data_IF_705760060598
#
_entry.id   IF_705760060598
#
_cell.length_a   1.000
_cell.length_b   1.000
_cell.length_c   1.000
_cell.angle_alpha   90.00
_cell.angle_beta   90.00
_cell.angle_gamma   90.00
#
_symmetry.space_group_name_H-M   'P 1'
#
loop_
_entity.id
_entity.type
_entity.pdbx_description
1 polymer ?
#
# COMPACT_ATOMS: atom_id res chain seq x y z
N UNK A 1 -70.01 6.71 34.83
CA UNK A 1 -69.04 7.92 33.57
C UNK A 1 -67.72 7.86 34.50
N UNK A 2 -66.90 7.08 34.77
CA UNK A 2 -65.67 7.52 36.26
C UNK A 2 -64.59 6.49 35.58
N UNK A 3 -64.65 5.38 34.91
CA UNK A 3 -63.48 4.72 34.24
C UNK A 3 -63.09 4.39 33.00
N UNK A 4 -63.52 5.63 32.46
CA UNK A 4 -62.88 5.72 30.72
C UNK A 4 -61.73 6.88 31.01
N UNK A 5 -62.25 7.47 31.66
CA UNK A 5 -60.82 9.02 32.09
C UNK A 5 -59.86 8.33 33.09
N UNK A 6 -59.94 7.53 33.34
CA UNK A 6 -58.65 6.68 33.97
C UNK A 6 -57.50 6.07 32.99
N UNK A 7 -57.89 5.19 32.58
CA UNK A 7 -57.51 4.84 30.81
C UNK A 7 -56.71 5.61 30.01
N UNK A 8 -57.02 6.91 29.58
CA UNK A 8 -56.69 7.55 28.91
C UNK A 8 -55.33 8.58 29.43
N UNK A 9 -55.53 8.69 30.79
CA UNK A 9 -54.54 9.30 31.44
C UNK A 9 -52.98 8.64 31.09
N UNK A 10 -53.15 7.40 31.42
CA UNK A 10 -52.00 6.08 31.71
C UNK A 10 -51.45 6.10 30.13
N UNK A 11 -52.60 6.20 29.37
CA UNK A 11 -52.17 5.49 27.90
C UNK A 11 -51.06 7.23 27.49
N UNK A 12 -51.17 8.40 27.70
CA UNK A 12 -50.70 9.46 27.65
C UNK A 12 -49.40 9.46 28.18
N UNK A 13 -49.42 9.15 29.52
CA UNK A 13 -48.01 9.33 30.42
C UNK A 13 -46.83 8.61 29.95
N UNK A 14 -47.53 7.33 29.28
CA UNK A 14 -46.38 6.50 28.89
C UNK A 14 -45.96 6.52 27.75
N UNK A 15 -47.00 7.55 26.73
CA UNK A 15 -46.24 7.57 25.44
C UNK A 15 -44.77 9.04 25.23
N UNK A 16 -45.24 9.95 25.90
CA UNK A 16 -44.66 11.06 26.55
C UNK A 16 -43.17 10.42 27.20
N UNK A 17 -43.74 9.75 28.00
CA UNK A 17 -42.11 8.81 28.73
C UNK A 17 -41.57 8.32 27.70
N UNK A 18 -42.00 7.37 26.43
CA UNK A 18 -40.99 6.67 25.48
C UNK A 18 -40.84 7.70 24.37
N UNK A 19 -41.74 8.92 24.23
CA UNK A 19 -41.00 9.92 23.75
C UNK A 19 -39.53 10.48 24.05
N UNK A 20 -39.62 11.04 25.83
CA UNK A 20 -38.36 11.69 25.85
C UNK A 20 -37.15 10.76 26.07
N UNK A 21 -37.41 8.92 26.31
CA UNK A 21 -36.37 8.60 26.23
C UNK A 21 -36.04 8.07 24.86
N UNK A 22 -36.93 7.79 23.86
CA UNK A 22 -36.44 8.07 22.38
C UNK A 22 -35.35 9.41 21.79
N UNK A 23 -35.81 10.47 22.85
CA UNK A 23 -34.96 12.16 22.41
C UNK A 23 -34.13 11.67 22.79
N UNK A 24 -33.74 11.16 24.41
CA UNK A 24 -32.72 11.26 25.28
C UNK A 24 -31.63 10.31 24.64
N UNK A 25 -32.01 9.26 23.77
CA UNK A 25 -31.49 8.25 22.84
C UNK A 25 -31.00 8.86 22.06
N UNK A 26 -31.83 9.22 20.76
CA UNK A 26 -31.40 10.12 20.33
C UNK A 26 -30.38 11.09 20.03
N UNK A 27 -30.51 11.91 21.42
CA UNK A 27 -29.35 12.90 21.59
C UNK A 27 -27.85 12.39 21.71
N UNK A 28 -28.04 11.07 22.79
CA UNK A 28 -26.89 10.03 23.48
C UNK A 28 -26.56 9.43 22.14
N UNK A 29 -26.92 9.12 20.57
CA UNK A 29 -26.45 8.86 19.57
C UNK A 29 -25.76 10.15 18.63
N UNK A 30 -26.57 10.80 18.62
CA UNK A 30 -26.32 12.34 17.96
C UNK A 30 -25.08 12.82 18.24
N UNK A 31 -25.14 13.17 19.57
CA UNK A 31 -23.43 13.59 20.43
C UNK A 31 -22.26 12.80 20.44
N UNK A 32 -22.38 11.49 19.48
CA UNK A 32 -20.98 10.60 18.84
C UNK A 32 -20.59 10.65 17.77
N UNK A 33 -21.05 12.01 17.43
CA UNK A 33 -20.22 12.23 16.19
C UNK A 33 -18.58 12.00 16.80
N UNK A 34 -18.14 11.14 16.04
CA UNK A 34 -16.74 11.19 16.59
C UNK A 34 -15.95 12.54 15.99
N UNK A 35 -15.45 12.78 16.55
CA UNK A 35 -14.40 14.32 16.03
C UNK A 35 -13.61 13.08 15.89
N UNK A 36 -13.11 13.14 14.51
CA UNK A 36 -12.11 12.47 13.75
C UNK A 36 -10.84 13.03 14.73
N UNK A 37 -9.72 12.51 15.35
CA UNK A 37 -9.11 12.81 16.78
C UNK A 37 -7.80 13.33 15.31
N UNK A 38 -7.79 14.63 14.78
CA UNK A 38 -6.56 15.30 14.64
C UNK A 38 -5.95 15.47 15.42
N UNK A 39 -5.32 14.06 15.65
CA UNK A 39 -3.97 14.25 16.60
C UNK A 39 -2.76 14.38 15.82
N UNK A 40 -2.59 15.08 15.28
CA UNK A 40 -1.22 15.71 15.07
C UNK A 40 -0.38 16.08 15.96
N UNK A 41 0.20 15.95 16.77
CA UNK A 41 0.40 16.37 18.44
C UNK A 41 1.01 15.09 19.02
N UNK A 42 2.36 14.23 19.03
CA UNK A 42 3.07 14.20 20.62
C UNK A 42 2.88 12.68 20.58
N UNK A 43 1.17 12.35 20.51
CA UNK A 43 0.49 11.19 21.18
C UNK A 43 -0.12 10.32 20.00
N UNK A 44 0.44 10.20 18.85
CA UNK A 44 -0.35 8.93 17.96
C UNK A 44 0.19 7.95 19.00
N UNK A 45 -1.12 7.15 18.62
CA UNK A 45 -1.50 6.12 19.00
C UNK A 45 -0.61 4.54 18.91
N UNK A 46 0.15 4.13 20.23
CA UNK A 46 0.79 3.27 20.32
C UNK A 46 0.02 1.60 19.85
N UNK A 47 0.52 1.25 18.31
CA UNK A 47 0.21 0.12 17.13
C UNK A 47 1.22 -1.24 18.00
N UNK A 48 0.79 -2.58 17.96
CA UNK A 48 1.85 -2.95 17.41
C UNK A 48 1.63 -3.21 15.82
N UNK A 49 2.56 -2.49 15.01
CA UNK A 49 2.24 -2.48 13.65
C UNK A 49 1.97 -3.48 12.58
N UNK A 50 3.02 -4.48 12.67
CA UNK A 50 3.18 -6.08 11.83
C UNK A 50 2.07 -6.65 12.14
N UNK A 51 1.07 -6.68 13.58
CA UNK A 51 -0.08 -7.31 13.74
C UNK A 51 -1.49 -6.29 12.83
N UNK A 52 -1.36 -5.07 12.96
CA UNK A 52 -2.12 -4.20 12.47
C UNK A 52 -2.29 -4.18 11.03
N UNK A 53 -0.74 -4.43 10.12
CA UNK A 53 -0.60 -4.88 8.76
C UNK A 53 -1.47 -6.01 8.68
N UNK A 54 -1.42 -6.97 8.94
CA UNK A 54 -2.00 -8.62 8.85
C UNK A 54 -3.09 -8.77 9.47
N UNK A 55 -3.56 -7.75 10.23
CA UNK A 55 -4.92 -7.96 11.11
C UNK A 55 -6.08 -7.33 9.92
N UNK A 56 -5.59 -6.66 8.93
CA UNK A 56 -6.26 -6.05 7.67
C UNK A 56 -6.91 -6.72 6.61
N UNK A 57 -5.76 -7.95 6.25
CA UNK A 57 -6.51 -8.53 5.50
C UNK A 57 -7.06 -9.94 5.51
N UNK A 58 -6.92 -9.96 7.01
CA UNK A 58 -7.71 -11.70 7.45
C UNK A 58 -8.77 -11.83 7.02
N UNK A 59 -9.92 -10.65 6.98
CA UNK A 59 -11.16 -10.96 6.56
C UNK A 59 -11.88 -10.79 4.87
N UNK A 60 -10.47 -10.64 4.51
CA UNK A 60 -10.72 -10.94 2.78
C UNK A 60 -10.66 -12.63 2.27
N UNK A 61 -11.50 -12.24 1.17
CA UNK A 61 -11.39 -13.70 0.30
C UNK A 61 -11.73 -13.26 -1.31
N UNK A 62 -11.79 -14.43 -1.88
CA UNK A 62 -11.79 -14.18 -3.59
C UNK A 62 -13.85 -13.24 -3.88
N UNK A 63 -14.56 -13.45 -2.63
CA UNK A 63 -15.69 -12.80 -2.88
C UNK A 63 -15.79 -11.64 -2.11
N UNK A 64 -14.98 -11.15 -1.90
CA UNK A 64 -14.96 -9.72 -0.84
C UNK A 64 -15.90 -8.34 -1.77
N UNK A 65 -16.05 -8.96 -2.37
CA UNK A 65 -16.85 -7.22 -3.60
C UNK A 65 -15.97 -6.38 -3.73
N UNK A 66 -14.78 -6.63 -4.09
CA UNK A 66 -13.98 -6.06 -4.61
C UNK A 66 -14.68 -4.55 -5.57
N UNK A 67 -14.71 -2.97 -5.56
CA UNK A 67 -14.97 -2.25 -5.66
C UNK A 67 -14.18 -1.28 -6.78
N UNK A 68 -14.05 -1.37 -8.35
CA UNK A 68 -12.79 -0.47 -9.20
C UNK A 68 -13.18 0.92 -8.78
N UNK A 69 -11.64 1.89 -8.43
CA UNK A 69 -11.99 2.94 -8.25
C UNK A 69 -11.92 3.19 -9.33
N UNK A 70 -12.65 4.67 -9.28
CA UNK A 70 -12.61 5.93 -10.86
C UNK A 70 -11.36 6.46 -10.43
N UNK A 71 -10.82 6.89 -12.05
CA UNK A 71 -9.22 7.74 -12.35
C UNK A 71 -9.52 8.60 -11.54
N UNK A 72 -10.11 9.57 -11.02
CA UNK A 72 -10.33 10.74 -9.90
C UNK A 72 -9.71 10.39 -8.36
N UNK A 73 -10.06 8.73 -8.39
CA UNK A 73 -9.79 8.35 -7.02
C UNK A 73 -8.47 7.84 -6.57
N UNK A 74 -8.22 7.24 -7.42
CA UNK A 74 -6.83 6.97 -8.16
C UNK A 74 -5.75 7.78 -7.64
N UNK A 75 -5.70 8.72 -8.39
CA UNK A 75 -5.05 10.38 -8.42
C UNK A 75 -4.89 10.93 -6.83
N UNK A 76 -6.38 10.89 -6.60
CA UNK A 76 -6.09 12.01 -5.21
C UNK A 76 -5.27 10.81 -4.53
N UNK A 77 -5.31 9.92 -3.89
CA UNK A 77 -4.70 8.48 -3.36
C UNK A 77 -3.12 8.87 -3.75
N UNK A 78 -2.85 8.91 -4.74
CA UNK A 78 -1.46 8.80 -5.06
C UNK A 78 -0.84 10.23 -5.58
N UNK A 79 -1.45 11.58 -5.27
CA UNK A 79 -1.07 12.60 -5.11
C UNK A 79 -0.93 12.70 -3.74
N UNK A 80 -1.74 12.55 -2.83
CA UNK A 80 -1.80 12.17 -1.81
C UNK A 80 -0.48 11.67 -0.98
N UNK A 81 -0.12 10.39 -1.40
CA UNK A 81 0.99 9.83 -0.76
C UNK A 81 2.11 11.01 -1.12
N UNK A 82 2.24 11.33 -2.23
CA UNK A 82 3.01 12.98 -2.95
C UNK A 82 3.73 13.46 -1.61
N UNK A 83 2.79 14.23 -1.58
CA UNK A 83 1.95 14.94 0.01
C UNK A 83 2.92 14.89 0.94
N UNK A 84 1.84 13.36 1.23
CA UNK A 84 2.84 13.27 2.95
C UNK A 84 4.69 12.69 2.39
N UNK A 85 4.68 12.21 1.40
CA UNK A 85 6.31 12.27 0.91
C UNK A 85 7.32 13.65 0.89
N UNK A 86 6.73 14.67 0.91
CA UNK A 86 7.39 16.10 0.80
C UNK A 86 6.93 16.75 1.99
N UNK A 87 6.28 16.21 2.68
CA UNK A 87 6.18 16.57 4.49
C UNK A 87 5.38 17.76 4.77
N UNK A 88 3.99 17.02 3.96
CA UNK A 88 2.79 18.20 3.75
C UNK A 88 1.31 17.29 3.54
N UNK A 89 1.20 16.67 5.09
CA UNK A 89 0.05 15.77 5.53
C UNK A 89 -0.79 16.39 5.49
N UNK A 90 -1.23 17.77 6.17
CA UNK A 90 -2.60 18.38 5.83
C UNK A 90 -2.88 18.76 4.73
N UNK A 91 -1.67 19.50 3.63
CA UNK A 91 -2.55 19.33 2.41
C UNK A 91 -2.90 17.70 1.29
N UNK A 92 -2.38 16.89 2.24
CA UNK A 92 -2.82 15.58 1.91
C UNK A 92 -4.28 15.28 2.53
N UNK A 93 -4.82 15.76 3.78
CA UNK A 93 -6.11 14.96 4.17
C UNK A 93 -7.51 15.80 3.53
N UNK A 94 -7.64 16.50 2.69
CA UNK A 94 -8.56 16.58 1.76
C UNK A 94 -8.79 15.85 0.84
N UNK A 95 -7.91 15.88 -0.07
CA UNK A 95 -8.22 15.11 -1.61
C UNK A 95 -8.39 13.35 -0.87
N UNK A 96 -7.71 12.82 0.67
CA UNK A 96 -8.00 12.19 0.26
C UNK A 96 -9.78 11.53 1.42
N UNK A 97 -9.84 12.61 1.83
CA UNK A 97 -11.30 12.47 2.60
C UNK A 97 -12.14 12.56 1.06
N UNK A 98 -12.03 12.88 0.87
CA UNK A 98 -12.57 13.14 -0.87
C UNK A 98 -12.79 11.68 -1.68
N UNK A 99 -12.00 11.40 -1.88
CA UNK A 99 -11.66 9.78 -2.45
C UNK A 99 -12.10 8.65 -1.40
N UNK A 100 -12.53 8.91 -0.05
CA UNK A 100 -13.16 7.99 0.98
C UNK A 100 -12.08 7.43 1.78
N UNK A 101 -10.72 7.95 2.05
CA UNK A 101 -9.71 7.65 2.78
C UNK A 101 -9.42 8.71 3.60
N UNK A 102 -8.62 7.71 5.04
CA UNK A 102 -8.23 8.54 6.12
C UNK A 102 -7.03 8.52 6.20
N UNK A 103 -6.27 9.90 6.89
CA UNK A 103 -4.74 9.81 7.44
C UNK A 103 -4.66 9.77 8.20
N UNK A 104 -3.83 8.26 9.13
CA UNK A 104 -3.93 8.58 10.83
C UNK A 104 -2.24 8.47 10.98
N UNK A 105 -1.82 9.15 11.72
CA UNK A 105 -0.23 8.57 12.64
C UNK A 105 -0.36 7.52 13.62
N UNK A 106 0.83 7.08 13.57
CA UNK A 106 0.80 5.63 14.18
C UNK A 106 1.75 5.55 14.80
N UNK A 107 2.33 5.02 16.07
CA UNK A 107 3.61 5.06 16.51
C UNK A 107 3.85 2.97 16.51
N UNK A 108 4.87 2.38 16.22
CA UNK A 108 4.80 1.26 16.31
C UNK A 108 5.79 0.76 17.88
N UNK A 109 5.03 0.03 17.97
CA UNK A 109 5.20 -0.52 20.16
C UNK A 109 6.52 -1.46 19.59
N UNK A 110 7.18 -1.76 18.97
CA UNK A 110 7.91 -2.52 18.38
C UNK A 110 9.50 -1.74 18.16
N UNK A 111 9.23 -0.91 17.22
CA UNK A 111 10.35 -0.10 16.74
C UNK A 111 10.64 1.23 17.67
N UNK A 112 9.01 1.65 17.98
CA UNK A 112 9.18 3.35 18.30
C UNK A 112 8.90 4.51 17.05
N UNK A 113 9.08 3.81 15.86
CA UNK A 113 8.88 4.80 14.62
C UNK A 113 7.36 5.24 14.56
N UNK A 114 7.27 6.29 13.97
CA UNK A 114 5.75 6.88 13.75
C UNK A 114 5.70 6.46 12.45
N UNK A 115 4.44 6.45 11.72
CA UNK A 115 3.78 5.88 10.25
C UNK A 115 2.84 6.63 10.42
N UNK A 116 2.56 7.08 8.99
CA UNK A 116 1.80 7.69 8.13
C UNK A 116 0.67 6.71 7.81
N UNK A 117 -0.51 6.44 7.88
CA UNK A 117 -1.48 5.08 7.48
C UNK A 117 -2.27 5.86 6.37
N UNK A 118 -2.63 5.70 5.35
CA UNK A 118 -3.67 5.30 4.34
C UNK A 118 -4.56 4.42 4.00
N UNK A 119 -5.69 4.97 5.01
CA UNK A 119 -6.73 3.65 5.23
C UNK A 119 -8.18 3.76 4.17
N UNK A 120 -8.95 3.23 3.43
CA UNK A 120 -10.05 3.45 3.09
C UNK A 120 -10.96 3.57 4.40
N UNK A 121 -11.95 4.29 4.59
CA UNK A 121 -13.16 4.53 5.71
C UNK A 121 -14.02 3.56 6.01
N UNK A 122 -14.38 2.95 4.24
CA UNK A 122 -15.52 1.72 4.33
C UNK A 122 -14.66 0.68 4.99
N UNK A 123 -13.45 0.21 5.17
CA UNK A 123 -12.59 -0.88 5.82
C UNK A 123 -13.22 -1.42 7.15
N UNK A 124 -13.98 -0.65 7.73
CA UNK A 124 -14.15 -0.44 9.69
C UNK A 124 -15.76 -1.44 9.24
N UNK A 125 -16.45 -1.20 8.18
CA UNK A 125 -17.94 -1.28 7.01
C UNK A 125 -17.95 -2.47 6.93
N UNK A 126 -19.41 -3.32 6.76
CA UNK A 126 -19.97 -4.33 6.53
C UNK A 126 -19.49 -4.77 4.84
N UNK A 127 -18.71 -3.79 3.94
CA UNK A 127 -18.49 -3.82 2.37
C UNK A 127 -17.27 -3.22 2.19
N UNK A 128 -16.15 -3.78 2.69
CA UNK A 128 -14.87 -2.72 2.09
C UNK A 128 -14.55 -2.83 0.72
N UNK A 129 -14.37 -1.70 0.30
CA UNK A 129 -14.07 -1.48 -1.11
C UNK A 129 -13.01 -2.58 -1.79
N UNK A 130 -12.24 -2.53 -1.01
CA UNK A 130 -10.99 -4.10 -1.25
C UNK A 130 -9.53 -3.19 -2.19
N UNK A 131 -9.71 -2.01 -1.83
CA UNK A 131 -8.87 -0.81 -2.39
C UNK A 131 -7.19 -0.94 -1.29
N UNK A 132 -7.18 -1.57 -0.52
CA UNK A 132 -5.17 -1.33 0.37
C UNK A 132 -4.94 -0.04 0.81
N UNK A 133 -4.56 -0.16 1.55
CA UNK A 133 -3.01 0.29 2.53
C UNK A 133 -2.02 1.12 2.47
N UNK A 134 -1.43 2.13 2.88
CA UNK A 134 -0.38 2.42 2.64
C UNK A 134 -0.01 3.00 3.70
N UNK A 135 1.73 2.97 4.02
CA UNK A 135 2.30 2.63 5.24
C UNK A 135 3.61 4.03 4.65
N UNK A 136 3.54 4.81 5.44
CA UNK A 136 4.67 5.41 5.31
C UNK A 136 5.55 6.12 6.63
N UNK A 137 6.63 5.14 6.71
CA UNK A 137 7.83 5.50 7.87
C UNK A 137 7.97 6.72 7.73
N UNK A 138 7.91 7.75 8.97
CA UNK A 138 8.30 9.53 9.14
C UNK A 138 9.48 9.22 9.96
N UNK A 139 10.04 8.38 10.33
CA UNK A 139 11.33 8.55 11.04
C UNK A 139 12.30 8.96 10.23
N UNK A 140 12.27 8.96 8.64
CA UNK A 140 13.34 9.35 7.94
C UNK A 140 12.94 9.75 6.73
N UNK A 141 13.42 10.50 6.05
CA UNK A 141 12.90 10.57 4.17
C UNK A 141 12.78 9.33 3.70
N UNK A 142 11.50 9.05 2.96
CA UNK A 142 11.49 8.03 1.98
C UNK A 142 12.69 7.83 1.21
N UNK A 143 12.83 6.65 1.00
CA UNK A 143 14.37 6.19 -0.17
C UNK A 143 13.72 4.98 -0.49
N UNK A 144 12.57 4.30 -0.42
CA UNK A 144 12.58 2.66 -1.04
C UNK A 144 10.84 2.43 -0.65
N UNK A 145 10.30 1.31 -1.66
CA UNK A 145 9.17 0.78 -0.90
C UNK A 145 9.33 -0.70 -1.48
N UNK A 146 8.46 -1.17 -0.07
CA UNK A 146 7.98 -3.00 -0.21
C UNK A 146 6.58 -2.73 -1.04
N UNK A 147 6.41 -4.10 -1.69
CA UNK A 147 4.89 -3.91 -2.59
C UNK A 147 4.24 -5.00 -2.36
N UNK A 148 3.17 -5.22 -1.74
CA UNK A 148 2.46 -6.39 -1.44
C UNK A 148 0.76 -6.44 -2.65
N UNK A 149 1.13 -7.02 -3.54
CA UNK A 149 0.25 -6.78 -4.95
C UNK A 149 -1.43 -7.94 -4.11
N UNK A 150 -0.68 -8.99 -4.22
CA UNK A 150 -1.66 -10.17 -3.27
C UNK A 150 -1.67 -11.11 -2.45
N UNK A 151 -1.54 -9.75 -1.20
CA UNK A 151 -1.66 -10.16 0.34
C UNK A 151 -2.63 -11.40 0.68
N UNK A 152 -3.88 -11.49 0.01
CA UNK A 152 -4.87 -12.52 0.51
C UNK A 152 -4.95 -13.87 -0.23
N UNK A 153 -4.22 -13.68 -1.84
CA UNK A 153 -3.94 -15.14 -2.25
C UNK A 153 -2.46 -15.60 -2.13
N UNK A 154 -1.72 -14.70 -1.84
CA UNK A 154 -0.20 -15.18 -1.79
C UNK A 154 -0.23 -15.25 -0.40
N UNK A 155 -0.73 -15.84 0.82
CA UNK A 155 -1.15 -15.64 2.10
C UNK A 155 0.51 -15.45 3.32
N UNK A 156 0.15 -14.48 4.09
CA UNK A 156 1.34 -14.39 4.22
C UNK A 156 2.18 -13.65 3.72
N UNK A 157 2.64 -13.12 2.53
CA UNK A 157 3.01 -11.65 2.16
C UNK A 157 3.05 -10.60 2.68
N UNK A 158 1.68 -10.35 3.06
CA UNK A 158 1.21 -9.19 3.93
C UNK A 158 1.95 -9.24 5.22
N UNK A 159 2.48 -10.21 6.14
CA UNK A 159 3.71 -10.37 7.29
C UNK A 159 5.29 -10.10 6.85
N UNK A 160 5.20 -10.55 5.80
CA UNK A 160 6.62 -10.46 4.86
C UNK A 160 6.49 -8.99 5.04
N UNK A 161 5.53 -8.18 3.87
CA UNK A 161 5.61 -6.89 3.61
C UNK A 161 5.60 -5.91 4.91
N UNK A 162 5.07 -6.10 5.97
CA UNK A 162 5.35 -5.40 6.94
C UNK A 162 6.66 -5.65 7.72
N UNK A 163 7.14 -6.81 7.65
CA UNK A 163 8.23 -7.12 8.33
C UNK A 163 9.50 -6.12 7.64
N UNK A 164 9.78 -6.39 6.29
CA UNK A 164 10.42 -5.50 5.25
C UNK A 164 10.03 -3.57 5.94
N UNK A 165 8.93 -3.34 5.68
CA UNK A 165 8.96 -1.95 6.49
C UNK A 165 9.47 -2.13 7.91
N UNK A 166 8.96 -2.81 8.77
CA UNK A 166 9.77 -2.88 9.56
C UNK A 166 11.40 -2.78 10.60
N UNK A 167 12.18 -3.24 9.30
CA UNK A 167 13.79 -3.60 9.39
C UNK A 167 14.12 -2.81 9.32
N UNK A 168 13.75 -1.37 8.39
CA UNK A 168 14.69 -0.49 7.87
C UNK A 168 13.95 0.98 7.45
N UNK A 169 14.46 2.05 7.72
CA UNK A 169 14.13 3.48 8.05
C UNK A 169 13.64 3.86 6.62
N UNK A 170 12.46 4.52 6.64
CA UNK A 170 12.60 5.68 5.02
C UNK A 170 11.76 4.74 4.14
N UNK A 171 11.08 3.57 4.64
CA UNK A 171 10.27 2.62 3.36
C UNK A 171 8.72 3.07 3.77
N UNK A 172 7.84 2.73 2.25
CA UNK A 172 6.73 2.57 2.22
C UNK A 172 6.62 1.44 1.58
N UNK A 173 5.21 1.14 2.17
CA UNK A 173 4.63 -0.27 2.09
C UNK A 173 3.64 -0.14 1.02
N UNK A 174 2.99 -0.63 0.32
CA UNK A 174 1.71 -0.48 -0.65
C UNK A 174 1.34 -2.17 -0.44
N UNK A 175 0.07 -2.00 0.12
CA UNK A 175 -0.82 -3.52 0.48
C UNK A 175 -1.74 -3.62 -0.27
N UNK A 176 -2.12 -4.33 -1.13
CA UNK A 176 -3.60 -4.07 -1.72
C UNK A 176 -4.73 -4.70 -1.00
N UNK A 177 -5.80 -4.36 -1.35
CA UNK A 177 -6.63 -4.81 -0.41
C UNK A 177 -7.50 -5.73 -0.52
N UNK A 178 -7.63 -6.95 -2.05
CA UNK A 178 -8.56 -7.68 -1.70
C UNK A 178 -7.50 -8.99 -2.31
N UNK A 179 -8.35 -10.09 -2.51
CA UNK A 179 -7.95 -11.65 -3.44
C UNK A 179 -7.50 -10.97 -5.05
N UNK A 180 -6.69 -11.64 -5.39
CA UNK A 180 -6.56 -11.26 -7.03
C UNK A 180 -7.42 -11.59 -7.93
N UNK A 181 -8.44 -12.79 -7.60
CA UNK A 181 -9.83 -12.84 -8.16
C UNK A 181 -11.09 -12.22 -7.65
N UNK A 182 -10.39 -11.01 -6.60
CA UNK A 182 -11.92 -10.07 -6.17
C UNK A 182 -12.81 -9.04 -7.56
N UNK A 183 -13.75 -9.40 -7.64
CA UNK A 183 -14.14 -7.87 -8.94
C UNK A 183 -14.07 -8.73 -10.48
N UNK A 184 -14.89 -8.38 -11.24
CA UNK A 184 -15.33 -8.78 -12.68
C UNK A 184 -13.90 -8.85 -13.38
N UNK A 185 -13.79 -10.15 -13.85
CA UNK A 185 -12.19 -9.88 -14.79
C UNK A 185 -11.40 -9.47 -14.32
N UNK A 186 -11.01 -10.04 -12.43
CA UNK A 186 -10.18 -10.23 -12.18
C UNK A 186 -9.39 -8.87 -11.70
N UNK A 187 -10.22 -7.86 -11.54
CA UNK A 187 -10.13 -6.39 -11.22
C UNK A 187 -9.11 -6.36 -10.22
N UNK A 188 -9.35 -6.68 -9.14
CA UNK A 188 -8.41 -7.20 -8.16
C UNK A 188 -7.31 -7.60 -8.43
N UNK A 189 -6.46 -8.05 -9.46
CA UNK A 189 -5.01 -8.26 -9.66
C UNK A 189 -3.84 -7.15 -9.88
N UNK A 190 -3.65 -6.81 -8.68
CA UNK A 190 -2.67 -5.35 -8.54
C UNK A 190 -1.42 -5.78 -9.95
N UNK A 191 -1.11 -6.94 -9.72
CA UNK A 191 -0.12 -7.13 -10.44
C UNK A 191 0.22 -6.93 -11.96
N UNK A 192 -1.39 -6.91 -12.47
CA UNK A 192 -1.11 -6.33 -13.95
C UNK A 192 -2.85 -6.21 -13.98
N UNK A 193 -3.11 -5.29 -13.00
CA UNK A 193 -4.29 -4.47 -13.36
C UNK A 193 -3.50 -2.78 -13.14
N UNK A 194 -3.41 -1.69 -13.85
CA UNK A 194 -3.38 -0.22 -13.70
C UNK A 194 -4.05 0.45 -13.41
N UNK A 195 -5.28 -0.16 -13.27
CA UNK A 195 -6.24 1.16 -12.77
C UNK A 195 -7.33 0.82 -11.13
N UNK A 196 -6.15 0.09 -10.57
CA UNK A 196 -5.65 -0.09 -9.12
C UNK A 196 -5.42 1.09 -8.16
N UNK A 197 -5.57 1.53 -7.31
CA UNK A 197 -5.00 2.43 -6.15
C UNK A 197 -3.74 1.73 -5.81
N UNK A 198 -3.79 0.29 -5.86
CA UNK A 198 -1.97 0.17 -5.79
C UNK A 198 -1.20 0.45 -6.83
N UNK A 199 -1.68 0.42 -8.11
CA UNK A 199 -0.95 0.62 -9.24
C UNK A 199 -0.65 2.32 -9.29
N UNK A 200 -1.47 2.97 -8.87
CA UNK A 200 -1.37 4.62 -8.85
C UNK A 200 -0.53 4.94 -8.14
N UNK A 201 -0.32 4.64 -6.94
CA UNK A 201 0.74 4.67 -5.49
C UNK A 201 2.05 4.35 -6.19
N UNK A 202 2.57 3.37 -6.63
CA UNK A 202 3.19 2.50 -7.22
C UNK A 202 4.20 3.20 -8.04
N UNK A 203 3.57 3.94 -9.16
CA UNK A 203 3.51 4.53 -9.90
C UNK A 203 3.92 6.16 -9.68
N UNK A 204 3.47 6.45 -8.70
CA UNK A 204 4.01 7.85 -8.01
C UNK A 204 5.63 7.36 -7.57
N UNK A 205 5.23 6.45 -6.23
CA UNK A 205 7.03 6.02 -6.00
C UNK A 205 8.14 5.73 -6.66
N UNK A 206 7.54 5.30 -7.83
CA UNK A 206 8.53 5.20 -9.12
C UNK A 206 8.91 6.13 -10.28
N UNK A 207 7.81 7.14 -9.79
CA UNK A 207 8.19 8.28 -10.45
C UNK A 207 9.15 9.64 -9.86
N UNK A 208 9.00 8.95 -8.56
CA UNK A 208 10.37 9.98 -7.28
C UNK A 208 11.25 9.36 -7.19
N UNK A 209 11.66 7.77 -8.39
CA UNK A 209 13.03 7.32 -8.18
C UNK A 209 12.96 6.76 -7.10
N UNK A 210 11.96 5.99 -6.22
CA UNK A 210 12.19 5.04 -5.18
C UNK A 210 12.11 3.75 -5.69
N UNK A 211 13.40 3.21 -5.34
CA UNK A 211 13.81 1.67 -5.88
C UNK A 211 12.66 0.91 -5.08
N UNK A 212 12.21 -0.40 -5.67
CA UNK A 212 10.74 -0.96 -5.21
C UNK A 212 11.51 -2.41 -4.98
N UNK A 213 10.80 -3.36 -3.61
CA UNK A 213 10.88 -4.75 -4.15
C UNK A 213 9.15 -4.71 -3.78
N UNK A 214 8.63 -5.73 -4.83
CA UNK A 214 7.22 -6.32 -4.77
C UNK A 214 7.38 -7.72 -4.24
N UNK A 215 6.58 -8.08 -3.70
CA UNK A 215 6.92 -9.16 -2.76
C UNK A 215 5.54 -9.93 -3.47
N UNK A 216 6.11 -11.05 -3.60
CA UNK A 216 4.38 -12.43 -3.60
C UNK A 216 5.09 -13.83 -3.44
N UNK A 217 3.82 -14.64 -3.55
CA UNK A 217 4.08 -15.93 -3.05
C UNK A 217 3.38 -16.69 -4.25
N UNK A 218 4.11 -18.13 -3.74
CA UNK A 218 3.76 -19.32 -5.16
C UNK A 218 3.76 -20.34 -4.02
N UNK A 219 2.69 -21.32 -4.19
CA UNK A 219 2.57 -23.00 -3.89
C UNK A 219 4.10 -23.38 -3.68
N UNK A 220 4.54 -24.57 -3.17
CA UNK A 220 5.93 -24.78 -2.82
C UNK A 220 6.08 -26.09 -4.26
N UNK A 221 4.95 -26.49 -5.02
CA UNK A 221 4.73 -27.05 -6.40
C UNK A 221 5.30 -26.42 -7.84
N UNK A 222 4.73 -24.80 -7.95
CA UNK A 222 5.08 -24.23 -8.80
C UNK A 222 6.40 -23.59 -9.15
N UNK A 223 7.30 -23.95 -8.24
CA UNK A 223 8.93 -23.50 -8.47
C UNK A 223 9.50 -25.40 -7.83
N UNK A 224 9.20 -26.41 -7.90
CA UNK A 224 10.14 -27.65 -7.33
C UNK A 224 11.48 -27.05 -6.90
N UNK A 225 11.59 -27.42 -5.06
CA UNK A 225 12.88 -27.26 -4.85
C UNK A 225 13.77 -25.99 -5.12
N UNK A 226 12.78 -24.78 -4.88
CA UNK A 226 13.19 -23.38 -4.83
C UNK A 226 12.25 -22.70 -3.56
N UNK A 227 13.04 -22.00 -3.10
CA UNK A 227 12.45 -21.25 -1.67
C UNK A 227 11.83 -19.91 -2.23
N UNK A 228 13.08 -19.84 -3.51
CA UNK A 228 12.33 -18.23 -3.80
C UNK A 228 13.25 -18.10 -5.35
N UNK A 229 12.36 -17.20 -6.08
CA UNK A 229 12.75 -16.70 -7.40
C UNK A 229 13.19 -14.99 -6.98
N UNK A 230 14.26 -14.90 -7.45
CA UNK A 230 14.75 -13.38 -7.70
C UNK A 230 14.81 -13.01 -8.88
N UNK A 231 14.01 -12.08 -9.17
CA UNK A 231 14.04 -11.34 -11.02
C UNK A 231 13.90 -9.49 -10.59
N UNK A 232 14.52 -8.96 -11.59
CA UNK A 232 14.24 -7.86 -12.08
C UNK A 232 12.90 -6.96 -13.05
N UNK A 233 12.07 -8.05 -13.02
CA UNK A 233 11.01 -8.06 -13.58
C UNK A 233 11.60 -8.28 -15.00
N UNK A 234 11.09 -7.14 -16.34
CA UNK A 234 11.72 -6.83 -17.45
C UNK A 234 12.67 -5.63 -17.24
N UNK A 235 12.72 -4.60 -16.31
CA UNK A 235 13.78 -3.98 -15.88
C UNK A 235 15.21 -4.42 -15.63
N UNK A 236 16.46 -4.25 -15.48
CA UNK A 236 17.90 -3.85 -15.49
C UNK A 236 18.40 -3.24 -14.51
N UNK A 237 17.96 -2.06 -14.53
CA UNK A 237 18.16 -1.21 -13.11
C UNK A 237 18.28 -1.77 -11.54
N UNK A 238 17.72 -2.60 -11.34
CA UNK A 238 17.72 -3.51 -10.07
C UNK A 238 18.99 -4.60 -9.87
N UNK A 239 19.40 -4.69 -11.46
CA UNK A 239 20.62 -6.10 -11.32
C UNK A 239 21.47 -6.57 -10.31
N UNK A 240 22.07 -5.49 -9.99
CA UNK A 240 23.18 -5.48 -8.81
C UNK A 240 22.23 -5.70 -7.49
N UNK A 241 21.50 -5.35 -6.76
CA UNK A 241 20.83 -4.98 -5.77
C UNK A 241 19.79 -6.65 -6.36
N UNK A 242 19.60 -6.99 -6.84
CA UNK A 242 18.96 -8.55 -7.39
C UNK A 242 19.58 -9.27 -6.64
N UNK A 243 21.63 -9.70 -7.13
CA UNK A 243 22.65 -10.31 -6.96
C UNK A 243 22.69 -9.91 -5.28
N UNK A 244 22.69 -8.95 -4.89
CA UNK A 244 23.06 -8.90 -3.34
C UNK A 244 21.85 -10.00 -2.62
N UNK A 245 20.08 -9.49 -2.45
CA UNK A 245 19.45 -10.27 -2.38
C UNK A 245 19.55 -11.62 -2.35
N UNK A 246 19.49 -11.84 -3.70
CA UNK A 246 20.16 -13.96 -3.48
C UNK A 246 21.35 -14.02 -3.34
N UNK A 247 22.18 -13.43 -2.83
CA UNK A 247 23.36 -13.96 -1.92
C UNK A 247 23.03 -13.48 -0.35
N UNK A 248 22.19 -12.76 0.08
CA UNK A 248 21.55 -12.66 1.12
C UNK A 248 20.88 -13.65 1.58
N UNK A 249 19.71 -14.21 0.94
CA UNK A 249 18.80 -15.19 0.91
C UNK A 249 19.47 -16.35 1.08
N UNK A 250 20.24 -16.75 0.17
CA UNK A 250 21.40 -18.00 -0.05
C UNK A 250 22.51 -18.34 1.09
N UNK A 251 22.89 -17.05 2.09
CA UNK A 251 23.35 -17.07 3.11
C UNK A 251 22.26 -17.59 4.20
N UNK A 252 21.29 -17.58 4.11
CA UNK A 252 20.35 -17.84 5.26
C UNK A 252 19.51 -19.05 4.52
N UNK A 253 20.52 -20.07 4.04
CA UNK A 253 19.78 -21.53 3.42
C UNK A 253 18.55 -21.36 2.68
N UNK A 254 18.55 -20.31 1.83
CA UNK A 254 17.32 -20.36 1.16
C UNK A 254 17.78 -20.73 -0.08
N UNK A 255 16.88 -21.88 -1.11
CA UNK A 255 17.16 -22.13 -2.10
C UNK A 255 16.67 -20.86 -3.59
N UNK A 256 17.35 -19.94 -4.34
CA UNK A 256 17.15 -19.01 -4.68
C UNK A 256 17.12 -19.58 -6.62
N UNK A 257 15.92 -19.28 -6.84
CA UNK A 257 15.97 -18.98 -8.90
C UNK A 257 16.56 -17.87 -9.00
N UNK A 258 17.64 -17.76 -9.84
CA UNK A 258 17.89 -16.19 -10.19
C UNK A 258 17.41 -16.01 -11.95
N UNK A 259 16.72 -15.14 -11.93
CA UNK A 259 16.08 -15.09 -13.26
C UNK A 259 17.05 -14.59 -14.20
N UNK A 260 17.89 -14.08 -13.93
CA UNK A 260 19.15 -13.42 -14.78
C UNK A 260 19.88 -13.78 -14.81
N UNK A 261 20.38 -15.11 -14.61
CA UNK A 261 21.28 -16.51 -14.96
C UNK A 261 20.92 -17.31 -15.46
N UNK A 262 19.62 -18.10 -15.31
CA UNK A 262 18.69 -19.16 -16.40
C UNK A 262 17.36 -18.79 -16.03
N UNK A 263 16.41 -19.13 -16.97
CA UNK A 263 14.96 -19.03 -16.65
C UNK A 263 14.47 -19.87 -15.49
N UNK A 264 13.61 -19.27 -14.67
CA UNK A 264 12.96 -19.61 -13.71
C UNK A 264 11.28 -19.31 -13.89
N UNK A 265 10.74 -19.66 -13.44
CA UNK A 265 8.84 -19.55 -13.30
C UNK A 265 8.73 -18.43 -12.74
N UNK A 266 7.38 -17.62 -12.43
CA UNK A 266 7.44 -16.47 -12.05
C UNK A 266 8.44 -15.62 -12.06
N UNK A 267 8.88 -15.08 -12.84
CA UNK A 267 9.94 -13.80 -13.17
C UNK A 267 9.66 -12.54 -12.79
N UNK A 268 7.61 -12.46 -12.98
CA UNK A 268 7.39 -10.92 -13.09
C UNK A 268 7.39 -10.65 -14.05
N UNK A 269 7.85 -10.60 -15.79
CA UNK A 269 7.94 -9.83 -16.83
C UNK A 269 6.92 -9.07 -16.79
N UNK A 270 5.94 -9.60 -16.83
CA UNK A 270 4.34 -9.66 -17.13
C UNK A 270 3.89 -8.28 -16.08
N UNK A 271 4.32 -8.45 -15.22
CA UNK A 271 3.78 -7.35 -13.89
C UNK A 271 4.41 -5.68 -14.32
N UNK A 272 3.17 -5.04 -14.00
CA UNK A 272 2.72 -3.67 -14.61
C UNK A 272 3.47 -2.89 -14.15
N UNK A 273 4.11 -2.63 -12.48
CA UNK A 273 4.81 -1.94 -11.93
C UNK A 273 6.13 -1.91 -12.24
N UNK A 274 6.72 -3.44 -12.41
CA UNK A 274 8.02 -3.71 -12.55
C UNK A 274 8.42 -3.06 -14.00
N UNK A 275 7.17 -3.23 -15.34
CA UNK A 275 7.33 -2.33 -16.50
C UNK A 275 7.76 -0.70 -16.48
N UNK A 276 6.79 -0.25 -15.26
CA UNK A 276 7.02 0.60 -15.18
C UNK A 276 8.26 1.56 -14.74
N UNK A 277 8.64 0.59 -13.22
CA UNK A 277 10.33 0.91 -13.07
C UNK A 277 10.89 0.98 -14.13
N UNK A 278 11.12 -0.40 -14.70
CA UNK A 278 12.12 -0.37 -16.07
C UNK A 278 11.93 0.63 -16.70
N UNK A 279 10.92 1.58 -17.43
CA UNK A 279 10.56 2.54 -18.57
C UNK A 279 11.21 3.94 -17.74
N UNK A 280 11.15 4.30 -16.16
CA UNK A 280 11.75 5.00 -15.28
C UNK A 280 13.32 4.83 -15.24
N UNK A 281 13.64 3.68 -15.23
CA UNK A 281 15.08 2.92 -14.69
C UNK A 281 15.24 3.69 -13.38
N UNK A 282 14.21 2.86 -12.79
CA UNK A 282 14.34 2.82 -11.29
C UNK A 282 14.41 1.37 -10.61
N UNK A 283 15.37 1.13 -9.85
CA UNK A 283 15.31 -0.36 -9.34
C UNK A 283 14.44 -0.93 -9.31
N UNK A 284 13.95 -2.56 -9.25
CA UNK A 284 12.59 -3.28 -9.12
C UNK A 284 13.32 -4.48 -8.97
N UNK A 285 12.82 -4.70 -7.66
CA UNK A 285 12.86 -6.34 -7.18
C UNK A 285 11.61 -7.21 -7.44
N UNK A 286 11.39 -8.00 -8.24
CA UNK A 286 10.25 -9.52 -8.09
C UNK A 286 10.76 -10.08 -7.70
N UNK A 287 10.39 -10.31 -6.50
CA UNK A 287 10.41 -11.36 -5.31
C UNK A 287 9.72 -13.02 -4.93
N UNK A 288 9.72 -14.03 -5.35
CA UNK A 288 8.21 -14.87 -5.24
C UNK A 288 9.16 -15.53 -3.79
N UNK A 289 8.19 -15.84 -2.76
CA UNK A 289 8.38 -16.79 -2.16
C UNK A 289 7.74 -18.32 -1.75
N UNK A 290 8.54 -18.96 -1.64
CA UNK A 290 7.47 -20.33 -1.57
C UNK A 290 6.78 -20.28 -0.11
N UNK A 291 5.26 -21.56 -0.12
CA UNK A 291 4.42 -21.81 0.88
C UNK A 291 5.20 -21.97 1.76
N UNK A 292 5.96 -22.90 1.89
CA UNK A 292 6.47 -22.85 3.08
C UNK A 292 7.79 -22.35 3.96
N UNK A 293 8.18 -21.63 3.09
CA UNK A 293 8.97 -19.91 3.19
C UNK A 293 8.02 -19.21 4.36
N UNK A 294 7.02 -19.20 3.48
CA UNK A 294 5.97 -18.05 3.81
C UNK A 294 5.01 -18.40 5.49
N UNK A 295 5.36 -19.84 5.49
CA UNK A 295 4.61 -20.40 6.21
C UNK A 295 5.11 -20.43 7.91
N UNK A 296 6.20 -19.97 7.88
CA UNK A 296 7.43 -20.50 8.71
C UNK A 296 7.81 -19.52 9.22
N UNK A 297 7.56 -18.94 11.00
CA UNK A 297 8.05 -17.74 11.45
C UNK A 297 9.17 -17.54 10.99
N UNK A 298 10.58 -18.49 11.06
CA UNK A 298 11.66 -18.53 10.72
C UNK A 298 11.78 -18.31 9.02
N UNK A 299 11.25 -18.57 8.39
CA UNK A 299 11.22 -18.33 7.01
C UNK A 299 10.93 -17.01 6.44
N UNK A 300 9.71 -16.36 7.46
CA UNK A 300 9.71 -14.67 7.25
C UNK A 300 10.56 -14.24 7.92
N UNK A 301 11.34 -14.36 8.38
CA UNK A 301 12.18 -13.68 9.44
C UNK A 301 13.91 -13.65 8.60
N UNK A 302 13.92 -14.73 7.96
CA UNK A 302 14.93 -14.73 6.99
C UNK A 302 14.73 -13.91 5.39
N UNK A 303 13.71 -14.23 5.08
CA UNK A 303 13.22 -13.77 3.60
C UNK A 303 13.50 -12.32 4.21
N UNK A 304 12.54 -11.58 5.42
CA UNK A 304 12.89 -10.32 5.37
C UNK A 304 13.84 -9.71 5.81
N UNK A 305 14.85 -10.43 6.96
CA UNK A 305 16.31 -9.82 6.85
C UNK A 305 17.47 -9.74 5.66
N UNK A 306 16.87 -10.74 4.47
CA UNK A 306 17.70 -10.84 3.25
C UNK A 306 17.17 -9.54 2.35
N UNK A 307 15.72 -9.45 2.69
CA UNK A 307 15.73 -8.05 1.95
C UNK A 307 16.29 -6.68 2.60
N UNK A 308 16.28 -7.06 3.72
CA UNK A 308 16.66 -5.90 4.65
C UNK A 308 18.05 -5.11 4.30
N UNK A 309 18.81 -5.90 3.93
CA UNK A 309 20.44 -5.93 3.15
C UNK A 309 20.59 -5.07 1.91
N UNK A 310 19.08 -4.75 1.22
CA UNK A 310 18.78 -4.33 0.59
C UNK A 310 18.08 -2.77 0.64
N UNK A 311 17.69 -2.55 1.00
CA UNK A 311 16.86 -1.83 1.99
C UNK A 311 17.06 -0.89 2.95
N UNK A 312 18.26 -1.33 3.34
CA UNK A 312 19.17 -0.28 4.36
C UNK A 312 20.22 0.05 3.78
N UNK A 313 20.34 -0.39 2.21
CA UNK A 313 21.56 0.49 1.39
C UNK A 313 20.96 1.54 1.18
N UNK A 314 19.99 1.31 0.08
CA UNK A 314 18.44 2.33 0.03
C UNK A 314 18.06 2.94 0.65
N UNK A 315 18.68 3.46 2.10
CA UNK A 315 17.80 4.47 2.88
C UNK A 315 19.04 5.08 3.37
N UNK A 316 20.37 4.52 3.12
CA UNK A 316 21.65 5.33 3.60
C UNK A 316 22.39 6.04 2.00
N UNK A 317 21.49 5.62 0.94
CA UNK A 317 21.92 5.77 -0.47
C UNK A 317 21.22 7.34 -0.64
N UNK A 318 22.33 8.35 -0.43
CA UNK A 318 21.84 9.92 -0.29
C UNK A 318 21.55 10.38 -1.88
N UNK A 319 20.87 9.87 -2.77
CA UNK A 319 20.34 9.66 -3.94
C UNK A 319 20.06 10.86 -4.52
N UNK A 320 20.93 11.84 -5.60
CA UNK A 320 20.61 12.93 -6.15
C UNK A 320 19.29 13.00 -6.53
N UNK A 321 18.61 13.74 -5.87
CA UNK A 321 17.28 14.22 -6.78
C UNK A 321 18.03 13.97 -8.36
N UNK A 322 17.18 13.78 -8.87
CA UNK A 322 17.15 13.71 -10.40
C UNK A 322 16.52 14.78 -10.68
N UNK A 323 17.62 16.17 -10.65
CA UNK A 323 16.65 17.95 -11.26
C UNK A 323 16.65 16.99 -12.45
N UNK A 324 15.36 17.73 -12.49
CA UNK A 324 14.32 17.25 -14.00
C UNK A 324 15.23 17.45 -15.35
N UNK A 325 15.15 15.96 -16.22
CA UNK A 325 15.69 16.66 -17.78
C UNK A 325 14.50 16.90 -17.70
N UNK A 326 13.95 18.50 -18.11
CA UNK A 326 13.21 19.00 -18.94
C UNK A 326 13.47 18.46 -19.98
N UNK A 327 12.69 17.87 -20.73
CA UNK A 327 12.98 17.55 -22.23
C UNK A 327 13.01 18.94 -23.28
N UNK A 328 14.09 19.14 -24.14
CA UNK A 328 14.45 19.77 -24.40
C UNK A 328 13.38 19.69 -26.00
N UNK A 329 12.59 19.92 -26.18
CA UNK A 329 11.26 20.33 -27.12
C UNK A 329 11.11 22.37 -26.71
N UNK A 330 10.92 22.42 -27.95
CA UNK A 330 11.40 23.94 -28.76
C UNK A 330 12.78 24.83 -28.22
N UNK A 331 13.56 24.47 -29.45
CA UNK A 331 14.65 24.95 -30.15
C UNK A 331 13.62 25.58 -30.92
N UNK A 332 12.70 26.85 -31.45
CA UNK A 332 12.51 27.95 -32.20
C UNK A 332 13.48 28.06 -33.35
N UNK A 333 13.01 27.24 -34.58
CA UNK A 333 14.16 28.09 -35.66
C UNK A 333 13.51 29.17 -36.03
N UNK A 334 14.62 30.36 -36.44
CA UNK A 334 14.56 31.66 -36.93
C UNK A 334 13.45 31.21 -38.48
N UNK A 335 12.89 31.73 -38.57
CA UNK A 335 12.25 32.10 -40.03
C UNK A 335 13.38 32.60 -40.77
N UNK A 336 13.67 32.26 -41.97
CA UNK A 336 14.18 32.74 -42.89
C UNK A 336 13.07 33.61 -43.55
N UNK A 337 13.38 34.93 -43.57
CA UNK A 337 12.89 36.22 -44.36
C UNK A 337 13.50 35.99 -46.09
N UNK A 338 12.33 35.49 -46.65
CA UNK A 338 12.31 35.38 -48.21
C UNK A 338 12.07 36.68 -49.08
N UNK A 339 13.18 37.73 -49.43
CA UNK A 339 12.65 38.70 -50.12
C UNK A 339 12.46 38.52 -51.28
N UNK A 340 11.75 39.09 -52.02
CA UNK A 340 11.14 39.00 -53.54
C UNK A 340 12.22 39.42 -54.73
N UNK A 341 12.24 38.57 -55.77
CA UNK A 341 12.28 39.41 -57.07
C UNK A 341 12.00 40.41 -57.10
N UNK A 342 12.86 41.93 -58.06
CA UNK A 342 13.07 42.57 -59.11
C UNK A 342 14.21 43.63 -58.79
#
# INVERSE_FOLDING_TARGET
MAEIRAKSITVAAVTVAFGLLLAALSAHTIGRSGKDPASDGADAPEVPLERRITDFTAGFGPDSGYREPRRAERRAVADAVGLILDGHPDRARPPLADAGFRLRTLTDTGTGRRYAELSDRTEDGPAPRGWGRVYVDLSAPARWSVQVPHPVSDTDTERLGARVLLGSPGGVLVLAGAHRRAGEDDAADAAHRTDSVFDAVCDELARRGLPGVQVHGFADDSAPGRDAVASTGTGSAGRADARRLAAALSARHLTVCRAWVRSCPLEGRDNVQGRRAAADHVPFLHVEFARSVRASDTGIRHAAAAIDTVTSRWAKDKGQPSAGRLSPAARLRPSASLSPAA
#
